data_IF_906330793843
#
_entry.id   IF_906330793843
#
_cell.length_a   1.000
_cell.length_b   1.000
_cell.length_c   1.000
_cell.angle_alpha   90.00
_cell.angle_beta   90.00
_cell.angle_gamma   90.00
#
_symmetry.space_group_name_H-M   'P 1'
#
loop_
_entity.id
_entity.type
_entity.pdbx_description
1 polymer ?
#
# COMPACT_ATOMS: atom_id res chain seq x y z
N UNK A 1 -41.28 -0.21 12.98
CA UNK A 1 -40.18 -0.97 12.41
C UNK A 1 -39.60 -0.47 11.72
N UNK A 2 -38.41 0.60 11.69
CA UNK A 2 -38.07 0.85 10.76
C UNK A 2 -36.92 0.15 9.61
N UNK A 3 -36.94 -0.04 8.38
CA UNK A 3 -36.20 -0.87 7.52
C UNK A 3 -34.63 -0.41 7.46
N UNK A 4 -34.03 -1.41 7.39
CA UNK A 4 -32.71 -1.05 7.39
C UNK A 4 -32.16 -0.46 6.39
N UNK A 5 -31.58 0.90 6.66
CA UNK A 5 -31.29 2.18 5.67
C UNK A 5 -30.28 1.05 5.24
N UNK A 6 -29.84 0.37 3.45
CA UNK A 6 -29.03 -0.15 2.89
C UNK A 6 -27.75 1.08 3.22
N UNK A 7 -26.54 0.91 3.87
CA UNK A 7 -25.43 1.64 3.93
C UNK A 7 -24.89 1.33 2.38
N UNK A 8 -24.95 2.91 2.46
CA UNK A 8 -24.31 2.91 0.96
C UNK A 8 -22.54 3.32 0.57
N UNK A 9 -21.92 2.52 -0.05
CA UNK A 9 -20.40 2.48 -0.04
C UNK A 9 -20.06 3.98 0.60
N UNK A 10 -18.77 4.14 0.69
CA UNK A 10 -18.19 5.76 0.46
C UNK A 10 -18.25 5.96 -1.15
N UNK A 11 -18.55 7.28 -1.28
CA UNK A 11 -18.11 7.45 -2.28
C UNK A 11 -17.08 7.57 -3.04
N UNK A 12 -16.76 6.75 -4.34
CA UNK A 12 -15.35 6.71 -4.68
C UNK A 12 -14.73 8.11 -5.32
N UNK A 13 -16.23 9.24 -5.34
CA UNK A 13 -15.05 10.54 -6.19
C UNK A 13 -14.54 10.89 -4.60
N UNK A 14 -15.54 10.97 -3.69
CA UNK A 14 -15.13 11.69 -2.49
C UNK A 14 -13.41 11.33 -2.06
N UNK A 15 -12.95 10.20 -2.18
CA UNK A 15 -12.25 9.17 -1.48
C UNK A 15 -11.14 9.63 -3.04
N UNK A 16 -11.38 9.50 -3.65
CA UNK A 16 -10.20 9.92 -5.47
C UNK A 16 -9.81 11.83 -4.92
N UNK A 17 -11.33 12.51 -4.45
CA UNK A 17 -10.81 14.18 -4.17
C UNK A 17 -10.18 14.74 -3.25
N UNK A 18 -10.17 13.23 -1.69
CA UNK A 18 -9.25 13.88 -0.58
C UNK A 18 -7.83 12.60 -0.74
N UNK A 19 -7.69 11.88 -1.78
CA UNK A 19 -6.35 11.35 -2.14
C UNK A 19 -5.60 12.39 -2.61
N UNK A 20 -6.37 13.10 -3.71
CA UNK A 20 -5.83 14.02 -4.98
C UNK A 20 -5.62 15.47 -4.03
N UNK A 21 -6.01 16.10 -3.20
CA UNK A 21 -5.85 16.97 -2.49
C UNK A 21 -4.77 16.83 -0.94
N UNK A 22 -4.91 15.80 -0.15
CA UNK A 22 -4.34 16.22 0.87
C UNK A 22 -2.89 15.03 1.20
N UNK A 23 -3.21 15.17 0.15
CA UNK A 23 -1.62 13.74 -0.39
C UNK A 23 -0.65 13.72 -1.63
N UNK A 24 0.15 15.12 -1.12
CA UNK A 24 1.39 15.64 -1.83
C UNK A 24 1.92 14.48 -2.38
N UNK A 25 2.48 13.28 -1.78
CA UNK A 25 3.63 12.27 -1.63
C UNK A 25 2.76 11.10 -3.07
N UNK A 26 3.46 10.21 -3.30
CA UNK A 26 2.95 9.05 -3.68
C UNK A 26 1.74 8.43 -2.67
N UNK A 27 0.60 7.65 -3.18
CA UNK A 27 -0.29 6.86 -2.19
C UNK A 27 -1.95 6.63 -2.74
N UNK A 28 -2.08 5.96 -2.25
CA UNK A 28 -3.26 5.39 -2.39
C UNK A 28 -4.43 5.73 -1.00
N UNK A 29 -5.56 5.19 -1.73
CA UNK A 29 -6.22 4.52 -0.54
C UNK A 29 -6.67 2.79 -0.95
N UNK A 30 -6.83 2.21 0.01
CA UNK A 30 -7.62 1.05 0.53
C UNK A 30 -8.23 0.16 1.47
N UNK A 31 -8.58 -0.97 1.28
CA UNK A 31 -9.45 -1.47 2.53
C UNK A 31 -8.08 -2.56 3.20
N UNK A 32 -8.91 -2.94 4.13
CA UNK A 32 -7.80 -3.77 5.37
C UNK A 32 -7.14 -5.21 4.63
N UNK A 33 -7.96 -5.96 3.55
CA UNK A 33 -7.81 -7.28 2.48
C UNK A 33 -6.80 -6.39 1.75
N UNK A 34 -6.23 -5.54 1.48
CA UNK A 34 -5.50 -4.73 0.19
C UNK A 34 -6.41 -4.48 -0.52
N UNK A 35 -8.05 -4.44 -0.75
CA UNK A 35 -8.23 -4.13 -1.98
C UNK A 35 -8.05 -2.52 -1.97
N UNK A 36 -7.45 -2.24 -3.41
CA UNK A 36 -6.75 -0.69 -3.99
C UNK A 36 -8.72 -0.18 -4.30
N UNK A 37 -8.73 1.28 -3.56
CA UNK A 37 -9.74 1.81 -4.37
C UNK A 37 -9.28 3.00 -4.91
N UNK A 38 -8.37 3.43 -5.05
CA UNK A 38 -7.34 4.67 -5.52
C UNK A 38 -6.16 4.76 -5.59
N UNK A 39 -5.40 5.29 -6.26
CA UNK A 39 -4.02 5.72 -6.27
C UNK A 39 -4.15 7.19 -7.25
N UNK A 40 -3.28 8.23 -6.16
CA UNK A 40 -2.87 9.39 -6.55
C UNK A 40 -2.39 9.81 -7.94
N UNK A 41 -2.31 10.85 -8.67
CA UNK A 41 -1.50 11.04 -10.14
C UNK A 41 0.16 10.62 -9.82
N UNK A 42 0.39 11.00 -8.31
CA UNK A 42 2.24 11.00 -8.13
C UNK A 42 2.47 9.76 -8.49
N UNK A 43 2.10 8.90 -7.79
CA UNK A 43 2.16 7.51 -7.39
C UNK A 43 1.80 6.49 -8.98
N UNK A 44 0.69 7.03 -9.47
CA UNK A 44 0.92 6.26 -11.15
C UNK A 44 1.97 6.80 -11.80
N UNK A 45 2.20 7.72 -11.92
CA UNK A 45 3.54 8.68 -12.62
C UNK A 45 4.95 7.90 -12.28
N UNK A 46 4.77 7.87 -10.95
CA UNK A 46 6.13 6.98 -10.32
C UNK A 46 5.90 5.29 -11.30
N UNK A 47 5.31 4.88 -10.94
CA UNK A 47 4.79 3.42 -10.87
C UNK A 47 5.27 3.30 -12.53
N UNK A 48 4.49 3.97 -13.70
CA UNK A 48 4.93 4.56 -14.77
C UNK A 48 5.98 4.65 -14.89
N UNK A 49 6.84 5.39 -14.54
CA UNK A 49 8.59 5.56 -14.73
C UNK A 49 9.01 4.69 -14.63
N UNK A 50 8.68 4.10 -13.27
CA UNK A 50 9.61 2.33 -13.16
C UNK A 50 9.19 1.73 -13.79
N UNK A 51 8.04 1.01 -14.71
CA UNK A 51 7.66 -0.13 -15.64
C UNK A 51 6.81 0.54 -16.42
N UNK A 52 7.71 1.19 -17.62
CA UNK A 52 6.76 1.96 -18.60
C UNK A 52 6.13 1.06 -19.92
N UNK A 53 6.04 -0.20 -19.61
CA UNK A 53 6.00 -1.20 -20.33
C UNK A 53 4.67 -2.31 -19.50
N UNK A 54 4.38 -1.82 -18.45
CA UNK A 54 3.96 -2.93 -17.32
C UNK A 54 3.01 -1.99 -16.66
N UNK A 55 1.71 -2.31 -16.52
CA UNK A 55 0.75 -1.99 -15.82
C UNK A 55 0.77 -2.65 -14.05
N UNK A 56 1.80 -2.51 -12.92
CA UNK A 56 2.00 -2.88 -12.00
C UNK A 56 0.68 -3.45 -11.29
N UNK A 57 -0.32 -2.44 -11.06
CA UNK A 57 -1.58 -3.05 -10.77
C UNK A 57 -2.47 -4.51 -11.50
N UNK A 58 -2.45 -4.27 -12.81
CA UNK A 58 -2.50 -5.27 -13.61
C UNK A 58 -1.75 -6.87 -13.51
N UNK A 59 -0.85 -6.66 -13.61
CA UNK A 59 0.40 -7.47 -13.50
C UNK A 59 0.82 -8.44 -12.10
N UNK A 60 0.37 -7.85 -10.90
CA UNK A 60 0.34 -8.34 -9.93
C UNK A 60 -1.07 -8.78 -9.13
N UNK A 61 -2.03 -7.80 -10.14
CA UNK A 61 -3.23 -8.53 -9.40
C UNK A 61 -3.61 -10.31 -9.25
N UNK A 62 -4.52 -10.16 -8.20
CA UNK A 62 -5.18 -11.70 -7.90
C UNK A 62 -6.42 -11.41 -9.01
N UNK A 63 -7.24 -12.84 -9.29
CA UNK A 63 -8.66 -12.31 -9.56
C UNK A 63 -9.73 -11.34 -9.70
N UNK A 64 -9.75 -11.08 -8.13
CA UNK A 64 -10.12 -10.53 -7.30
C UNK A 64 -10.29 -8.25 -7.83
N UNK A 65 -9.07 -8.68 -8.29
CA UNK A 65 -8.38 -7.05 -8.72
C UNK A 65 -7.49 -6.67 -8.16
N UNK A 66 -6.81 -5.54 -8.27
CA UNK A 66 -5.89 -4.66 -7.89
C UNK A 66 -5.32 -4.29 -6.25
N UNK A 67 -4.48 -5.45 -5.57
CA UNK A 67 -4.40 -5.33 -4.20
C UNK A 67 -2.89 -4.70 -3.70
N UNK A 68 -2.32 -3.89 -2.46
CA UNK A 68 -2.16 -3.52 -2.58
C UNK A 68 -0.72 -4.30 -2.04
N UNK A 69 -0.81 -5.60 -1.13
CA UNK A 69 0.01 -6.43 -0.86
C UNK A 69 0.63 -7.49 -1.65
N UNK A 70 -0.51 -7.70 -2.66
CA UNK A 70 0.37 -8.30 -4.57
C UNK A 70 1.53 -7.59 -4.44
N UNK A 71 1.15 -6.29 -4.86
CA UNK A 71 1.89 -5.01 -5.31
C UNK A 71 3.38 -5.24 -4.82
N UNK A 72 3.19 -5.41 -3.53
CA UNK A 72 4.50 -5.29 -2.19
C UNK A 72 5.10 -6.50 -2.75
N UNK A 73 4.06 -8.04 -2.05
CA UNK A 73 5.24 -9.03 -2.46
C UNK A 73 5.40 -9.94 -3.48
N UNK A 74 4.66 -9.45 -4.82
CA UNK A 74 4.69 -9.97 -5.72
C UNK A 74 6.16 -10.28 -6.54
N UNK A 75 6.88 -11.08 -6.65
CA UNK A 75 7.46 -11.52 -7.36
C UNK A 75 7.98 -10.18 -8.76
N UNK A 76 6.72 -10.07 -9.53
CA UNK A 76 7.29 -9.37 -10.57
C UNK A 76 6.49 -7.14 -9.78
N UNK A 77 6.46 -7.38 -8.40
CA UNK A 77 5.59 -5.99 -8.10
C UNK A 77 6.65 -5.42 -7.74
N UNK A 78 7.02 -4.88 -6.74
CA UNK A 78 7.88 -3.62 -6.00
C UNK A 78 8.99 -4.18 -5.52
N UNK A 79 9.20 -5.60 -5.06
CA UNK A 79 10.60 -6.12 -4.39
C UNK A 79 11.87 -6.28 -5.94
N UNK A 80 11.37 -5.79 -7.18
CA UNK A 80 12.18 -5.88 -7.91
C UNK A 80 13.22 -4.40 -7.85
N UNK A 81 12.76 -3.55 -6.74
CA UNK A 81 13.36 -2.07 -6.94
C UNK A 81 13.62 -2.36 -5.10
N UNK A 82 13.57 -2.90 -4.14
CA UNK A 82 13.86 -2.54 -2.95
C UNK A 82 15.13 -3.08 -2.51
N UNK A 83 15.68 -2.34 -2.10
CA UNK A 83 16.84 -2.24 -1.22
C UNK A 83 16.85 -2.95 -0.35
N UNK A 84 15.92 -2.66 0.87
CA UNK A 84 15.90 -3.35 2.01
C UNK A 84 14.90 -4.59 2.56
N UNK A 85 13.94 -5.16 1.58
CA UNK A 85 13.48 -6.63 1.79
C UNK A 85 13.12 -6.78 2.60
N UNK A 86 14.04 -7.78 3.00
CA UNK A 86 14.05 -7.69 5.26
C UNK A 86 13.96 -7.22 6.38
N UNK A 87 13.76 -5.86 5.63
CA UNK A 87 13.25 -4.99 7.34
C UNK A 87 11.82 -4.30 6.80
N UNK A 88 11.08 -4.63 5.75
CA UNK A 88 9.71 -3.84 5.27
C UNK A 88 8.67 -5.10 5.02
N UNK A 89 9.29 -6.06 4.47
CA UNK A 89 8.16 -7.44 4.27
C UNK A 89 8.00 -8.00 5.53
N UNK A 90 8.77 -7.96 6.53
CA UNK A 90 8.07 -8.55 7.77
C UNK A 90 7.24 -7.54 8.28
N UNK A 91 7.40 -6.77 8.35
CA UNK A 91 6.04 -5.57 9.02
C UNK A 91 5.14 -5.16 8.55
N UNK A 92 4.69 -5.22 7.17
CA UNK A 92 4.03 -5.24 5.80
C UNK A 92 3.22 -6.89 6.09
N UNK A 93 3.77 -7.74 6.61
CA UNK A 93 2.82 -8.77 6.83
C UNK A 93 2.33 -8.86 7.97
N UNK A 94 2.79 -8.75 9.47
CA UNK A 94 2.77 -7.99 10.43
C UNK A 94 1.43 -7.32 10.78
N UNK A 95 1.58 -6.53 9.46
CA UNK A 95 0.07 -5.57 9.88
C UNK A 95 -1.56 -6.45 9.34
N UNK A 96 -0.71 -7.24 7.76
CA UNK A 96 -1.18 -7.87 7.39
C UNK A 96 -2.06 -9.25 8.65
N UNK A 97 -1.13 -9.51 9.24
CA UNK A 97 -1.59 -10.58 9.86
C UNK A 97 -2.64 -10.14 11.08
N UNK A 98 -2.30 -8.95 11.80
CA UNK A 98 -3.29 -8.17 12.99
C UNK A 98 -4.45 -7.52 12.19
N UNK A 99 -4.31 -7.42 10.80
CA UNK A 99 -5.51 -6.98 10.13
C UNK A 99 -6.69 -8.41 10.11
N UNK A 100 -5.94 -9.42 9.67
CA UNK A 100 -6.60 -10.90 9.81
C UNK A 100 -6.81 -11.13 11.11
N UNK A 101 -6.31 -11.29 12.08
CA UNK A 101 -7.11 -11.37 13.43
C UNK A 101 -8.20 -10.89 13.86
N UNK A 102 -8.26 -9.85 12.97
CA UNK A 102 -9.45 -9.37 13.53
C UNK A 102 -10.73 -9.25 12.20
N UNK A 103 -10.41 -9.87 11.59
CA UNK A 103 -11.85 -10.11 10.37
C UNK A 103 -11.26 -11.83 9.57
N UNK A 104 -12.40 -12.75 9.78
CA UNK A 104 -12.14 -14.30 9.21
C UNK A 104 -11.88 -13.33 7.40
N UNK A 105 -12.59 -12.07 6.74
CA UNK A 105 -12.48 -12.18 5.50
C UNK A 105 -11.05 -11.97 4.85
N UNK A 106 -10.61 -11.46 5.84
CA UNK A 106 -8.86 -10.96 5.25
C UNK A 106 -8.19 -12.53 5.08
N UNK A 107 -8.62 -13.37 6.00
CA UNK A 107 -7.59 -14.91 5.58
C UNK A 107 -7.35 -15.27 4.41
N UNK A 108 -8.43 -15.32 3.38
CA UNK A 108 -7.56 -15.56 2.32
C UNK A 108 -6.56 -14.74 1.51
N UNK A 109 -6.77 -13.51 2.01
CA UNK A 109 -5.76 -12.85 1.40
C UNK A 109 -4.13 -13.04 1.85
N UNK A 110 -4.56 -13.01 3.49
CA UNK A 110 -2.98 -13.52 3.88
C UNK A 110 -2.38 -14.63 3.42
N UNK A 111 -3.41 -15.92 3.40
CA UNK A 111 -3.04 -17.35 2.64
C UNK A 111 -2.39 -17.27 1.32
N UNK A 112 -2.91 -16.10 0.46
CA UNK A 112 -2.23 -15.53 -0.36
C UNK A 112 -0.94 -15.13 -0.73
N UNK A 113 -0.77 -14.15 0.02
CA UNK A 113 0.53 -13.91 0.45
C UNK A 113 1.77 -14.41 1.12
N UNK A 114 1.24 -15.22 2.02
CA UNK A 114 1.93 -16.58 2.86
C UNK A 114 2.14 -17.21 1.90
N UNK A 115 1.98 -17.27 0.65
CA UNK A 115 2.25 -18.59 -0.17
C UNK A 115 3.62 -17.77 -1.11
N UNK A 116 3.40 -16.58 -1.38
CA UNK A 116 4.28 -15.99 -2.42
C UNK A 116 6.16 -16.39 -2.03
N UNK A 117 7.34 -16.88 -2.82
CA UNK A 117 8.70 -17.14 -2.34
C UNK A 117 9.11 -15.94 -1.64
N UNK A 118 8.72 -14.89 -1.94
CA UNK A 118 9.56 -13.97 -0.87
C UNK A 118 9.07 -14.02 0.84
N UNK A 119 7.94 -14.24 0.88
CA UNK A 119 7.15 -14.59 2.28
C UNK A 119 7.85 -15.71 2.97
N UNK A 120 7.77 -16.83 2.23
CA UNK A 120 8.48 -18.18 2.58
C UNK A 120 10.15 -18.16 2.74
N UNK A 121 10.73 -17.20 2.25
CA UNK A 121 11.70 -17.13 2.48
C UNK A 121 11.93 -16.05 3.95
N UNK A 122 11.30 -15.89 4.42
CA UNK A 122 11.68 -14.94 5.63
C UNK A 122 11.57 -15.51 6.91
N UNK A 123 12.86 -16.15 7.46
CA UNK A 123 13.08 -16.00 8.61
C UNK A 123 11.77 -15.11 9.52
N UNK A 124 11.94 -16.41 10.64
CA UNK A 124 11.39 -15.70 11.68
C UNK A 124 12.36 -14.95 12.26
N UNK A 125 12.66 -13.79 12.05
CA UNK A 125 13.12 -12.71 12.83
C UNK A 125 12.56 -12.22 13.84
N UNK A 126 12.68 -12.25 15.13
CA UNK A 126 11.80 -11.19 16.58
C UNK A 126 12.46 -10.41 16.53
N UNK A 127 13.27 -9.30 15.33
CA UNK A 127 13.63 -7.95 16.10
C UNK A 127 12.63 -7.08 15.58
N UNK A 128 12.33 -6.70 16.91
CA UNK A 128 11.34 -5.51 17.16
C UNK A 128 11.76 -4.24 15.90
N UNK A 129 10.56 -3.92 14.99
CA UNK A 129 10.57 -2.67 14.15
C UNK A 129 11.09 -1.87 15.04
N UNK A 130 12.11 -0.88 13.87
CA UNK A 130 12.85 0.78 14.43
C UNK A 130 10.92 1.35 14.33
N UNK A 131 11.29 2.06 15.07
CA UNK A 131 9.69 3.15 15.70
C UNK A 131 9.32 4.11 14.05
N UNK A 132 10.44 3.87 13.50
CA UNK A 132 9.99 4.61 12.19
C UNK A 132 10.94 3.76 10.99
N UNK A 133 9.91 3.04 10.16
CA UNK A 133 10.83 1.82 8.99
C UNK A 133 10.94 3.15 7.85
N UNK A 134 12.30 2.73 7.51
CA UNK A 134 12.58 3.64 6.09
C UNK A 134 12.37 2.60 4.94
N UNK A 135 11.96 3.28 3.89
CA UNK A 135 11.75 2.15 2.81
C UNK A 135 12.98 2.75 1.42
N UNK A 136 13.54 1.63 1.05
CA UNK A 136 14.81 2.10 0.47
C UNK A 136 14.45 1.98 -1.16
N UNK A 137 14.19 2.50 -2.31
CA UNK A 137 14.24 2.09 -3.69
C UNK A 137 14.87 2.14 -4.91
N UNK A 138 15.22 1.62 -5.81
CA UNK A 138 16.48 2.26 -6.91
C UNK A 138 15.93 1.75 -8.03
N UNK A 139 15.76 2.86 -8.64
CA UNK A 139 15.13 2.45 -10.25
C UNK A 139 16.02 2.67 -11.49
N UNK A 140 16.84 1.75 -11.77
CA UNK A 140 18.01 2.27 -12.34
C UNK A 140 19.07 2.94 -11.90
N UNK A 141 19.09 4.45 -12.21
CA UNK A 141 20.14 5.18 -11.56
C UNK A 141 19.46 5.97 -10.35
N UNK A 142 18.57 6.21 -10.36
CA UNK A 142 17.90 7.15 -9.49
C UNK A 142 17.43 5.96 -8.22
N UNK A 143 17.90 6.25 -6.93
CA UNK A 143 17.58 6.10 -5.77
C UNK A 143 17.13 6.49 -4.56
N UNK A 144 15.94 6.21 -3.75
CA UNK A 144 15.63 7.23 -2.99
C UNK A 144 14.79 6.41 -2.14
N UNK A 145 14.59 7.21 -0.58
CA UNK A 145 14.21 6.90 0.40
C UNK A 145 12.75 6.99 0.84
N UNK A 146 11.82 6.29 1.39
CA UNK A 146 10.83 6.94 1.86
C UNK A 146 9.75 6.61 3.42
N UNK A 147 9.34 7.14 3.90
CA UNK A 147 8.38 6.41 5.15
C UNK A 147 7.21 6.42 4.53
N UNK A 148 6.57 4.96 4.46
CA UNK A 148 5.42 4.87 4.81
C UNK A 148 4.47 5.36 5.87
N UNK A 149 3.01 6.33 5.53
CA UNK A 149 2.48 6.61 6.45
C UNK A 149 0.89 6.59 6.22
N UNK A 150 0.51 5.36 6.98
CA UNK A 150 -1.19 5.00 6.58
C UNK A 150 -1.77 5.63 7.70
N UNK A 151 -3.25 6.49 7.50
CA UNK A 151 -4.26 7.18 8.08
C UNK A 151 -5.21 6.73 8.27
N UNK A 152 -6.35 7.24 8.62
CA UNK A 152 -7.94 6.73 8.46
C UNK A 152 -8.75 7.95 9.00
N UNK A 153 -9.42 8.27 8.10
CA UNK A 153 -10.24 9.21 8.09
C UNK A 153 -11.09 8.52 10.01
N UNK A 154 -11.22 9.55 10.76
CA UNK A 154 -12.18 9.59 12.07
C UNK A 154 -13.39 10.05 11.58
N UNK A 155 -14.12 8.66 12.08
CA UNK A 155 -15.42 8.65 11.84
C UNK A 155 -16.23 8.63 12.95
N UNK A 156 -17.28 9.30 13.31
CA UNK A 156 -17.83 9.27 14.39
C UNK A 156 -19.05 8.32 14.70
N UNK A 157 -19.04 6.90 14.47
CA UNK A 157 -19.72 5.95 14.57
C UNK A 157 -20.17 5.22 12.89
N UNK A 158 -19.51 5.45 11.71
CA UNK A 158 -19.77 4.62 10.36
C UNK A 158 -18.59 3.79 10.52
N UNK A 159 -19.02 2.45 10.80
CA UNK A 159 -18.28 1.06 10.59
C UNK A 159 -17.45 1.23 9.20
N UNK A 160 -18.04 1.11 8.02
CA UNK A 160 -17.74 1.25 6.91
C UNK A 160 -16.47 2.16 6.87
N UNK A 161 -16.42 3.49 7.32
CA UNK A 161 -15.63 4.74 6.93
C UNK A 161 -14.13 4.02 7.79
N UNK A 162 -14.64 3.62 8.62
CA UNK A 162 -13.31 3.04 9.80
C UNK A 162 -12.24 2.34 9.14
N UNK A 163 -12.76 1.35 8.18
CA UNK A 163 -11.99 0.44 7.82
C UNK A 163 -11.38 1.13 6.53
N UNK A 164 -11.31 2.06 6.15
CA UNK A 164 -10.83 2.95 4.80
C UNK A 164 -9.21 3.40 4.93
N UNK A 165 -8.25 2.85 4.90
CA UNK A 165 -6.91 3.22 5.28
C UNK A 165 -6.61 4.26 3.67
N UNK A 166 -5.43 5.00 4.22
CA UNK A 166 -5.11 6.10 3.59
C UNK A 166 -3.66 5.98 3.25
N UNK A 167 -2.42 5.36 2.62
CA UNK A 167 -0.67 5.33 2.68
C UNK A 167 -0.60 6.16 1.71
N UNK A 168 0.28 7.04 2.06
CA UNK A 168 1.06 7.95 1.55
C UNK A 168 2.93 7.87 1.78
N UNK A 169 3.52 7.56 1.07
CA UNK A 169 4.89 7.48 0.72
C UNK A 169 5.83 8.63 0.86
N UNK A 170 6.09 9.71 2.09
CA UNK A 170 6.55 10.72 2.62
C UNK A 170 8.06 10.58 2.07
N UNK A 171 9.19 11.88 1.33
CA UNK A 171 10.44 11.00 1.22
C UNK A 171 10.87 11.71 2.69
N UNK A 172 11.86 10.80 2.55
CA UNK A 172 12.71 10.80 4.09
C UNK A 172 14.25 11.57 4.24
N UNK A 173 14.47 12.23 3.02
CA UNK A 173 15.00 12.96 2.92
C UNK A 173 15.03 14.08 1.24
N UNK A 174 16.00 15.30 1.94
CA UNK A 174 15.48 16.21 0.88
C UNK A 174 15.89 15.74 -0.30
N UNK A 175 16.83 14.79 -0.69
CA UNK A 175 17.19 14.34 -1.97
C UNK A 175 16.32 13.55 -2.65
N UNK A 176 15.71 12.85 -1.53
CA UNK A 176 14.42 11.71 -2.31
C UNK A 176 13.34 12.58 -2.21
N UNK A 177 12.68 14.01 -2.03
CA UNK A 177 11.84 14.84 -2.20
C UNK A 177 12.03 14.90 -3.74
N UNK A 178 13.23 15.96 -3.92
CA UNK A 178 13.82 16.67 -5.13
C UNK A 178 13.42 15.20 -6.19
N UNK A 179 13.85 14.04 -6.36
CA UNK A 179 13.66 12.86 -6.96
C UNK A 179 12.24 12.45 -7.51
N UNK A 180 11.59 12.79 -6.02
CA UNK A 180 9.90 11.66 -5.80
C UNK A 180 9.25 13.22 -7.20
N UNK A 181 9.52 14.70 -6.54
CA UNK A 181 9.18 15.65 -7.11
C UNK A 181 9.46 15.96 -8.82
N UNK A 182 10.44 15.47 -9.32
CA UNK A 182 11.19 15.25 -10.63
C UNK A 182 10.40 14.20 -11.64
N UNK A 183 9.99 13.12 -10.86
CA UNK A 183 9.27 11.82 -11.50
C UNK A 183 7.76 12.16 -11.49
N UNK A 184 7.18 12.58 -10.89
CA UNK A 184 5.71 13.13 -11.07
C UNK A 184 5.73 14.33 -11.08
N UNK A 185 6.32 14.94 -11.45
CA UNK A 185 5.80 16.09 -13.13
C UNK A 185 5.11 15.72 -14.23
#
# INVERSE_FOLDING_TARGET
MSEPQTRQAPDENLINAVMQRAFPWPGYAFRPDGSLLTANETLSKLLDAASPKQDLWTATAPEAGPNIYDLVFHPNGLLRWMENPEEVLPETLRRLRIEASSSPTIHETLMRIESYPSVRSLESHEVLPPPVLIERYKLGPISFSIVSVISHLASPGELEMERLRFESFVPADETSEEILRKVSR
#
